data_IF_851016435927
#
_entry.id   IF_851016435927
#
_cell.length_a   1.000
_cell.length_b   1.000
_cell.length_c   1.000
_cell.angle_alpha   90.00
_cell.angle_beta   90.00
_cell.angle_gamma   90.00
#
_symmetry.space_group_name_H-M   'P 1'
#
loop_
_entity.id
_entity.type
_entity.pdbx_description
1 polymer ?
#
# COMPACT_ATOMS: atom_id res chain seq x y z
N UNK A 1 6.22 19.23 -1.55
CA UNK A 1 6.98 18.06 -1.69
C UNK A 1 5.52 16.91 -2.29
N UNK A 2 6.20 16.47 -3.38
CA UNK A 2 5.18 15.48 -3.93
C UNK A 2 4.92 13.82 -2.64
N UNK A 3 4.12 13.19 -2.91
CA UNK A 3 4.16 12.18 -2.15
C UNK A 3 4.73 11.02 -3.03
N UNK A 4 4.87 9.93 -2.44
CA UNK A 4 5.38 8.42 -3.70
C UNK A 4 3.94 8.16 -4.75
N UNK A 5 2.58 7.98 -4.01
CA UNK A 5 1.69 7.82 -4.65
C UNK A 5 1.10 9.09 -5.58
N UNK A 6 1.57 10.12 -5.71
CA UNK A 6 1.56 10.98 -6.33
C UNK A 6 2.33 11.10 -7.45
N UNK A 7 3.65 10.67 -7.20
CA UNK A 7 4.62 10.30 -7.90
C UNK A 7 4.10 9.52 -9.38
N UNK A 8 3.28 8.28 -8.69
CA UNK A 8 3.11 7.01 -9.37
C UNK A 8 1.94 7.23 -10.26
N UNK A 9 0.86 7.84 -9.60
CA UNK A 9 -0.03 8.51 -10.41
C UNK A 9 0.31 9.46 -11.69
N UNK A 10 1.37 10.37 -11.03
CA UNK A 10 1.32 11.41 -12.32
C UNK A 10 2.47 10.51 -13.60
N UNK A 11 2.88 9.78 -13.73
CA UNK A 11 3.60 8.54 -14.61
C UNK A 11 2.74 8.13 -15.09
N UNK A 12 1.31 7.19 -14.39
CA UNK A 12 0.43 6.99 -15.33
C UNK A 12 -0.89 7.58 -16.08
N UNK A 13 -0.47 9.26 -15.53
CA UNK A 13 -1.66 10.32 -16.18
C UNK A 13 -0.59 10.35 -17.49
N UNK A 14 0.77 10.87 -17.36
CA UNK A 14 1.79 10.73 -18.27
C UNK A 14 1.54 9.64 -19.82
N UNK A 15 1.71 8.47 -18.97
CA UNK A 15 1.66 7.51 -19.78
C UNK A 15 0.12 7.46 -20.82
N UNK A 16 -1.25 7.70 -19.89
CA UNK A 16 -1.90 7.53 -21.30
C UNK A 16 -2.06 9.18 -22.16
N UNK A 17 -1.58 10.13 -21.57
CA UNK A 17 -1.26 11.22 -22.43
C UNK A 17 -0.36 10.68 -23.47
N UNK A 18 0.61 10.41 -23.93
CA UNK A 18 1.30 9.36 -24.44
C UNK A 18 1.17 8.89 -25.52
N UNK A 19 -0.17 8.06 -25.05
CA UNK A 19 -1.05 6.49 -26.29
C UNK A 19 -2.22 7.50 -26.87
N UNK A 20 -2.60 8.44 -26.13
CA UNK A 20 -3.29 9.71 -26.62
C UNK A 20 -2.77 10.41 -28.21
N UNK A 21 -1.78 10.51 -28.13
CA UNK A 21 -0.62 10.90 -28.83
C UNK A 21 -0.37 9.96 -29.40
N UNK A 22 -0.30 9.13 -29.70
CA UNK A 22 0.12 7.95 -30.81
C UNK A 22 1.86 7.50 -30.55
N UNK A 23 2.34 7.56 -29.42
CA UNK A 23 3.57 7.52 -28.58
C UNK A 23 3.63 6.16 -27.58
N UNK A 24 3.42 5.09 -28.58
CA UNK A 24 3.15 3.90 -27.34
C UNK A 24 4.03 2.92 -26.57
N UNK A 25 5.29 3.17 -27.47
CA UNK A 25 6.78 2.46 -26.99
C UNK A 25 6.83 3.41 -25.60
N UNK A 26 6.69 4.46 -25.19
CA UNK A 26 7.55 5.18 -24.29
C UNK A 26 5.94 5.36 -23.16
N UNK A 27 4.97 5.47 -23.45
CA UNK A 27 3.63 5.28 -23.02
C UNK A 27 3.83 3.69 -22.01
N UNK A 28 4.18 2.90 -22.83
CA UNK A 28 4.84 1.45 -21.99
C UNK A 28 5.40 1.37 -21.52
N UNK A 29 6.52 2.22 -21.97
CA UNK A 29 7.79 2.24 -20.64
C UNK A 29 7.63 2.84 -19.22
N UNK A 30 6.71 4.21 -19.56
CA UNK A 30 6.30 5.00 -18.24
C UNK A 30 5.40 3.58 -17.20
N UNK A 31 4.60 3.25 -17.83
CA UNK A 31 3.91 2.55 -16.87
C UNK A 31 4.43 1.58 -16.35
N UNK A 32 5.59 0.94 -16.91
CA UNK A 32 6.05 -0.01 -16.62
C UNK A 32 6.89 -0.28 -15.20
N UNK A 33 7.74 1.72 -15.74
CA UNK A 33 8.49 2.29 -14.70
C UNK A 33 7.37 2.11 -13.45
N UNK A 34 6.13 2.91 -13.64
CA UNK A 34 5.16 3.47 -12.58
C UNK A 34 4.96 1.63 -11.22
N UNK A 35 4.59 1.18 -12.23
CA UNK A 35 4.15 -0.62 -12.11
C UNK A 35 5.34 -1.31 -11.24
N UNK A 36 6.58 -1.14 -11.32
CA UNK A 36 7.81 -1.55 -10.84
C UNK A 36 8.21 -0.40 -9.53
N UNK A 37 7.71 0.46 -9.36
CA UNK A 37 7.93 1.53 -8.22
C UNK A 37 6.85 1.09 -7.33
N UNK A 38 5.20 1.30 -8.13
CA UNK A 38 4.61 1.01 -7.06
C UNK A 38 4.85 -0.43 -6.18
N UNK A 39 5.34 -1.67 -6.76
CA UNK A 39 5.53 -2.98 -6.39
C UNK A 39 6.68 -2.45 -5.81
N UNK A 40 7.87 -1.97 -5.41
CA UNK A 40 8.54 -2.01 -4.78
C UNK A 40 8.62 -0.90 -3.46
N UNK A 41 7.45 0.14 -3.59
CA UNK A 41 6.95 0.69 -2.80
C UNK A 41 5.61 0.31 -2.22
N UNK A 42 5.55 -0.90 -2.12
CA UNK A 42 4.16 -1.17 -1.72
C UNK A 42 3.85 -1.09 -0.30
N UNK A 43 4.88 -1.79 0.50
CA UNK A 43 4.55 -0.98 2.14
C UNK A 43 4.56 0.45 2.28
N UNK A 44 4.81 1.13 1.37
CA UNK A 44 5.33 2.72 2.51
C UNK A 44 4.13 2.99 1.79
N UNK A 45 2.95 2.19 0.20
CA UNK A 45 2.01 3.26 0.10
C UNK A 45 0.58 2.65 0.47
N UNK A 46 0.92 1.36 0.86
CA UNK A 46 -0.24 1.02 1.25
C UNK A 46 -0.72 0.94 2.67
N UNK A 47 -2.12 1.30 2.96
CA UNK A 47 -2.93 1.45 4.43
C UNK A 47 -3.52 -0.32 4.20
N UNK A 48 -3.94 -0.54 5.47
CA UNK A 48 -4.38 -1.84 5.83
C UNK A 48 -4.66 -1.56 7.22
N UNK A 49 -6.35 -2.69 6.98
CA UNK A 49 -7.44 -1.99 8.27
C UNK A 49 -6.44 -2.58 9.17
N UNK A 50 -7.01 -2.01 10.62
CA UNK A 50 -6.83 -2.62 12.21
C UNK A 50 -7.07 -4.10 12.21
N UNK A 51 -7.91 -5.14 11.19
CA UNK A 51 -8.04 -6.20 11.53
C UNK A 51 -6.16 -7.04 10.76
N UNK A 52 -6.33 -6.31 9.38
CA UNK A 52 -5.37 -6.72 8.96
C UNK A 52 -4.05 -6.91 9.71
N UNK A 53 -3.50 -5.08 10.00
CA UNK A 53 -2.47 -5.65 10.69
C UNK A 53 -2.13 -5.89 11.62
N UNK A 54 -3.93 -6.54 12.44
CA UNK A 54 -3.59 -7.35 13.87
C UNK A 54 -2.60 -9.34 12.95
N UNK A 55 -3.60 -9.54 11.58
CA UNK A 55 -3.27 -11.10 11.09
C UNK A 55 -1.77 -10.09 10.80
N UNK A 56 -1.50 -9.59 10.25
CA UNK A 56 0.19 -9.21 10.22
C UNK A 56 1.23 -9.27 10.65
N UNK A 57 0.88 -8.64 12.05
CA UNK A 57 1.87 -8.67 12.83
C UNK A 57 1.74 -9.14 14.07
N UNK A 58 0.54 -10.55 14.18
CA UNK A 58 0.09 -10.76 15.17
C UNK A 58 -0.24 -9.87 16.79
N UNK A 59 0.06 -8.86 16.80
CA UNK A 59 -0.41 -8.31 17.71
C UNK A 59 -1.89 -7.68 17.63
N UNK A 60 -1.93 -7.65 19.26
CA UNK A 60 -3.28 -7.45 19.56
C UNK A 60 -4.04 -5.79 19.45
N UNK A 61 -5.00 -5.87 18.84
CA UNK A 61 -5.69 -4.18 18.89
C UNK A 61 -5.31 -3.53 19.88
N UNK A 62 -5.33 -3.62 21.54
CA UNK A 62 -4.70 -2.57 22.25
C UNK A 62 -3.09 -2.19 22.11
N UNK A 63 -3.00 -3.47 21.49
CA UNK A 63 -0.93 -2.97 20.96
C UNK A 63 -0.77 -1.58 19.86
N UNK A 64 -1.66 -1.95 18.81
CA UNK A 64 -1.72 -1.28 17.58
C UNK A 64 -2.94 0.50 18.48
N UNK A 65 -3.67 0.00 18.95
CA UNK A 65 -4.38 1.13 19.46
C UNK A 65 -3.62 2.20 20.22
N UNK A 66 -2.93 1.54 20.89
CA UNK A 66 -1.19 2.56 21.99
C UNK A 66 -0.51 3.12 20.72
N UNK A 67 -0.35 2.82 19.41
CA UNK A 67 0.63 3.52 19.05
C UNK A 67 -0.26 4.38 17.87
N UNK A 68 -1.32 4.33 17.60
CA UNK A 68 -2.09 4.83 16.39
C UNK A 68 -1.63 6.68 16.84
N UNK A 69 -1.90 7.39 17.54
CA UNK A 69 -1.53 8.79 18.01
C UNK A 69 -0.23 8.84 17.25
N UNK A 70 0.77 8.33 17.67
CA UNK A 70 2.07 8.63 17.16
C UNK A 70 2.41 8.26 15.68
N UNK A 71 1.62 7.06 15.31
CA UNK A 71 1.78 6.90 13.86
C UNK A 71 0.70 7.93 13.21
N UNK A 72 -0.22 8.23 13.37
CA UNK A 72 -1.11 9.34 12.87
C UNK A 72 -0.50 10.53 12.50
N UNK A 73 0.56 10.81 13.65
CA UNK A 73 1.61 12.20 13.61
C UNK A 73 2.49 11.97 12.52
N UNK A 74 2.94 11.27 12.44
CA UNK A 74 3.80 10.74 11.83
C UNK A 74 3.10 10.65 10.12
N UNK A 75 1.58 10.57 9.73
CA UNK A 75 1.50 9.93 8.33
C UNK A 75 1.37 8.90 8.35
N UNK A 76 1.59 7.63 9.23
CA UNK A 76 1.66 6.22 8.90
C UNK A 76 0.40 5.56 9.44
N UNK A 77 -0.56 6.55 10.02
CA UNK A 77 -1.82 5.92 10.73
C UNK A 77 -2.74 6.76 10.51
N UNK A 78 -4.02 6.29 9.92
CA UNK A 78 -5.40 7.37 9.63
C UNK A 78 -6.54 6.51 9.92
N UNK A 79 -7.26 7.87 9.90
CA UNK A 79 -9.10 7.32 10.67
C UNK A 79 -9.88 7.59 9.63
N UNK A 80 -10.95 6.43 9.29
CA UNK A 80 -11.89 6.92 7.78
C UNK A 80 -13.31 5.85 9.18
N UNK A 81 -14.05 7.42 9.04
CA UNK A 81 -14.97 7.01 10.18
C UNK A 81 -15.01 6.46 11.06
N UNK A 82 -15.78 5.25 11.58
CA UNK A 82 -14.98 4.55 12.83
C UNK A 82 -13.75 3.25 12.71
N UNK A 83 -13.09 3.61 11.75
CA UNK A 83 -12.30 2.45 10.94
C UNK A 83 -10.67 2.64 11.35
N UNK A 84 -9.42 2.21 11.47
CA UNK A 84 -8.54 2.67 12.07
C UNK A 84 -7.63 2.19 10.74
N UNK A 85 -6.77 2.62 10.44
CA UNK A 85 -5.98 2.14 9.12
C UNK A 85 -4.51 2.25 9.28
N UNK A 86 -3.63 1.79 9.05
CA UNK A 86 -1.67 1.21 9.36
C UNK A 86 -1.33 1.45 8.00
N UNK A 87 -0.12 2.28 7.76
CA UNK A 87 0.98 1.85 6.70
C UNK A 87 1.36 0.68 6.96
N UNK A 88 1.62 -0.53 5.93
CA UNK A 88 2.03 -1.83 6.66
C UNK A 88 3.30 -1.67 6.78
N UNK A 89 4.21 -0.35 6.11
CA UNK A 89 5.58 -0.50 6.46
C UNK A 89 5.76 -0.59 8.24
N UNK A 90 5.19 0.28 8.72
CA UNK A 90 5.25 0.79 10.29
C UNK A 90 4.68 -0.95 11.04
N UNK A 91 3.96 -1.38 10.34
CA UNK A 91 3.17 -2.33 10.85
C UNK A 91 4.46 -3.97 10.68
N UNK A 92 4.58 -4.46 11.74
CA UNK A 92 5.81 -5.28 11.60
C UNK A 92 5.24 -6.60 10.90
N UNK A 93 5.90 -7.32 10.30
CA UNK A 93 5.40 -8.62 9.28
C UNK A 93 6.62 -9.69 9.84
N UNK A 94 5.88 -11.02 10.50
CA UNK A 94 6.31 -11.93 10.64
C UNK A 94 7.49 -12.76 9.98
N UNK A 95 8.18 -13.02 9.54
CA UNK A 95 9.29 -13.34 8.86
C UNK A 95 9.22 -14.59 7.86
N UNK A 96 8.89 -15.21 8.76
CA UNK A 96 7.75 -16.90 8.29
C UNK A 96 6.71 -16.88 7.79
N UNK A 97 6.05 -15.71 7.96
CA UNK A 97 4.51 -16.21 6.84
C UNK A 97 4.28 -14.77 6.53
N UNK A 98 5.02 -14.08 5.66
CA UNK A 98 4.50 -13.34 4.40
C UNK A 98 3.73 -13.56 3.55
N UNK A 99 4.20 -14.74 2.64
CA UNK A 99 3.42 -15.32 1.67
C UNK A 99 2.22 -15.80 2.08
N UNK A 100 2.39 -16.77 3.17
CA UNK A 100 0.83 -17.39 3.90
C UNK A 100 -0.13 -15.59 4.39
N UNK A 101 0.01 -14.84 4.61
CA UNK A 101 -0.49 -13.73 4.73
C UNK A 101 -0.97 -13.36 3.82
N UNK A 102 -0.31 -13.07 2.35
CA UNK A 102 -0.86 -12.64 1.19
C UNK A 102 -1.77 -13.66 0.51
N UNK A 103 -1.27 -15.02 0.28
CA UNK A 103 -2.45 -15.76 0.44
C UNK A 103 -3.72 -16.03 1.06
N UNK A 104 -3.46 -15.64 2.51
CA UNK A 104 -4.64 -15.78 3.05
C UNK A 104 -6.19 -14.90 2.90
N UNK A 105 -4.91 -13.22 2.58
CA UNK A 105 -5.77 -12.43 2.11
C UNK A 105 -6.33 -12.52 1.01
N UNK A 106 -6.01 -12.98 -0.07
CA UNK A 106 -6.71 -13.57 -1.47
C UNK A 106 -7.58 -14.49 -1.42
N UNK A 107 -7.58 -15.57 -0.55
CA UNK A 107 -8.24 -16.54 0.07
C UNK A 107 -9.97 -15.54 0.38
N UNK A 108 -9.41 -14.59 1.35
CA UNK A 108 -10.84 -13.87 1.77
C UNK A 108 -11.74 -12.80 1.35
N UNK A 109 -10.64 -12.92 -0.20
CA UNK A 109 -11.45 -11.54 -1.06
C UNK A 109 -11.77 -12.30 -2.23
N UNK A 110 -11.79 -14.39 -2.68
CA UNK A 110 -12.58 -15.08 -3.33
C UNK A 110 -11.84 -15.07 -4.39
N UNK A 111 -10.67 -14.25 -4.61
CA UNK A 111 -9.51 -14.32 -5.28
C UNK A 111 -9.05 -15.25 -5.48
N UNK A 112 -8.55 -16.88 -5.90
CA UNK A 112 -8.27 -18.32 -5.96
C UNK A 112 -7.92 -18.61 -6.79
#
# INVERSE_FOLDING_TARGET
MRTLEQVVADWREDAQVLRKRGVEREADMMDKLADECALAAHEYITFISEDDAMLRSERSRNWLRSRFMLWEQQGHARREGRTRWYRMLVVPCKVSDAEAFEAGRAAARGVA
#
